data_IF_581334546709
#
_entry.id   IF_581334546709
#
_cell.length_a   1.000
_cell.length_b   1.000
_cell.length_c   1.000
_cell.angle_alpha   90.00
_cell.angle_beta   90.00
_cell.angle_gamma   90.00
#
_symmetry.space_group_name_H-M   'P 1'
#
loop_
_entity.id
_entity.type
_entity.pdbx_description
1 polymer ?
#
# COMPACT_ATOMS: atom_id res chain seq x y z
N UNK A 1 -14.35 37.27 14.51
CA UNK A 1 -13.03 37.32 14.04
C UNK A 1 -11.94 36.74 15.44
N UNK A 2 -12.06 37.12 16.88
CA UNK A 2 -10.76 36.73 17.94
C UNK A 2 -11.98 35.08 18.58
N UNK A 3 -13.23 35.01 18.22
CA UNK A 3 -13.83 34.02 18.86
C UNK A 3 -13.97 32.61 18.38
N UNK A 4 -13.37 32.21 16.87
CA UNK A 4 -13.33 31.30 15.49
C UNK A 4 -11.79 30.68 16.16
N UNK A 5 -10.80 31.91 15.75
CA UNK A 5 -9.22 31.83 16.15
C UNK A 5 -9.46 30.48 18.08
N UNK A 6 -9.74 30.91 18.83
CA UNK A 6 -10.17 30.55 20.01
C UNK A 6 -10.18 29.00 19.93
N UNK A 7 -11.44 28.63 18.84
CA UNK A 7 -12.10 27.49 19.25
C UNK A 7 -11.62 26.40 18.60
N UNK A 8 -10.78 26.65 18.07
CA UNK A 8 -9.51 25.93 16.57
C UNK A 8 -8.49 25.75 17.94
N UNK A 9 -7.74 26.64 18.54
CA UNK A 9 -6.64 26.67 19.12
C UNK A 9 -7.05 25.41 20.76
N UNK A 10 -8.35 25.67 20.79
CA UNK A 10 -8.51 24.92 22.30
C UNK A 10 -8.85 23.50 21.75
N UNK A 11 -8.91 23.09 20.31
CA UNK A 11 -9.25 21.66 20.05
C UNK A 11 -7.71 21.41 19.91
N UNK A 12 -6.35 21.89 19.67
CA UNK A 12 -5.43 21.44 19.68
C UNK A 12 -4.43 21.43 20.83
N UNK A 13 -4.96 22.50 21.44
CA UNK A 13 -4.23 22.06 22.93
C UNK A 13 -5.44 21.61 24.00
N UNK A 14 -6.56 21.46 23.42
CA UNK A 14 -7.09 20.09 24.46
C UNK A 14 -6.93 18.64 24.24
N UNK A 15 -6.45 18.50 23.32
CA UNK A 15 -6.01 17.04 22.49
C UNK A 15 -4.41 17.17 22.82
N UNK A 16 -3.58 18.40 23.33
CA UNK A 16 -2.56 17.86 24.19
C UNK A 16 -2.03 17.65 25.80
N UNK A 17 -3.76 18.37 26.30
CA UNK A 17 -3.43 17.54 27.44
C UNK A 17 -3.97 16.52 27.86
N UNK A 18 -4.96 15.67 27.13
CA UNK A 18 -5.17 14.44 27.12
C UNK A 18 -3.64 13.24 26.57
N UNK A 19 -3.18 14.26 26.17
CA UNK A 19 -1.89 13.92 25.09
C UNK A 19 -0.96 13.57 26.81
N UNK A 20 -0.74 14.20 27.31
CA UNK A 20 -0.32 14.84 28.83
C UNK A 20 0.02 13.27 29.49
N UNK A 21 -1.06 12.51 29.03
CA UNK A 21 -0.73 11.13 29.80
C UNK A 21 -0.66 10.03 29.41
N UNK A 22 -0.08 10.09 27.95
CA UNK A 22 0.21 9.01 27.27
C UNK A 22 1.64 9.22 25.98
N UNK A 23 2.23 10.42 25.95
CA UNK A 23 3.09 10.56 25.21
C UNK A 23 4.43 11.74 25.78
N UNK A 24 5.66 11.32 25.27
CA UNK A 24 6.43 12.51 25.88
C UNK A 24 7.05 13.75 25.23
N UNK A 25 6.58 12.83 23.97
CA UNK A 25 6.49 14.00 22.53
C UNK A 25 5.73 15.27 22.06
N UNK A 26 4.31 14.79 23.09
CA UNK A 26 3.23 15.82 23.21
C UNK A 26 3.47 17.14 24.17
N UNK A 27 4.57 16.49 25.48
CA UNK A 27 4.85 17.48 26.24
C UNK A 27 5.42 18.70 26.18
N UNK A 28 6.87 18.35 25.10
CA UNK A 28 7.77 19.42 24.57
C UNK A 28 7.04 20.04 23.83
N UNK A 29 6.33 19.46 22.66
CA UNK A 29 5.27 20.74 21.87
C UNK A 29 4.46 21.88 22.87
N UNK A 30 3.66 21.41 24.26
CA UNK A 30 3.57 21.61 24.54
C UNK A 30 3.94 23.46 25.41
N UNK A 31 5.01 22.61 25.71
CA UNK A 31 6.14 23.59 26.79
C UNK A 31 6.57 24.58 25.70
N UNK A 32 6.90 24.46 24.47
CA UNK A 32 6.97 25.07 23.26
C UNK A 32 6.35 26.29 22.64
N UNK A 33 4.89 25.97 22.67
CA UNK A 33 3.27 26.63 22.59
C UNK A 33 3.76 27.37 23.67
N UNK A 34 3.76 27.60 24.90
CA UNK A 34 3.19 28.19 25.81
C UNK A 34 4.52 29.37 25.98
N UNK A 35 5.63 28.70 25.79
CA UNK A 35 6.98 30.10 25.67
C UNK A 35 6.66 30.89 24.34
N UNK A 36 6.22 30.69 23.21
CA UNK A 36 5.76 31.31 22.23
C UNK A 36 4.50 32.19 22.63
N UNK A 37 3.15 31.47 23.49
CA UNK A 37 2.35 32.52 23.74
C UNK A 37 1.76 32.49 24.99
N UNK A 38 2.50 33.10 25.98
CA UNK A 38 2.14 32.90 27.29
C UNK A 38 0.69 33.66 27.50
N UNK A 39 -0.07 34.69 26.78
CA UNK A 39 -1.17 35.51 26.91
C UNK A 39 -2.25 34.71 26.57
N UNK A 40 -2.17 33.50 25.99
CA UNK A 40 -2.92 32.17 25.64
C UNK A 40 -3.66 31.16 26.85
N UNK A 41 -2.68 31.30 27.44
CA UNK A 41 -3.00 30.61 29.34
C UNK A 41 -3.33 31.09 29.90
N UNK A 42 -3.94 32.08 30.55
CA UNK A 42 -4.97 32.79 31.08
C UNK A 42 -6.00 32.88 31.04
N UNK A 43 -7.31 32.32 29.30
CA UNK A 43 -7.96 32.07 29.58
C UNK A 43 -9.34 31.46 29.24
N UNK A 44 -8.09 30.04 30.01
CA UNK A 44 -8.83 28.72 29.58
C UNK A 44 -9.72 28.28 30.90
N UNK A 45 -10.15 28.57 31.56
CA UNK A 45 -10.37 28.33 33.27
C UNK A 45 -12.45 28.59 33.04
N UNK A 46 -12.38 28.84 31.61
CA UNK A 46 -13.99 29.26 31.69
C UNK A 46 -15.02 29.03 30.69
N UNK A 47 -14.16 27.83 29.80
CA UNK A 47 -15.20 27.41 28.82
C UNK A 47 -15.57 26.10 28.34
N UNK A 48 -17.25 26.29 28.17
CA UNK A 48 -17.50 24.98 28.13
C UNK A 48 -17.63 24.17 26.63
N UNK A 49 -16.91 22.98 26.58
CA UNK A 49 -16.14 22.42 25.10
C UNK A 49 -17.72 21.99 24.27
N UNK A 50 -18.66 21.71 24.51
CA UNK A 50 -19.59 20.79 23.70
C UNK A 50 -20.62 21.87 23.16
N UNK A 51 -20.66 22.92 23.14
CA UNK A 51 -21.27 23.93 22.93
C UNK A 51 -20.84 24.58 21.43
N UNK A 52 -19.12 24.41 21.11
CA UNK A 52 -18.39 24.77 20.39
C UNK A 52 -18.19 23.74 19.30
N UNK A 53 -18.31 22.49 18.96
CA UNK A 53 -18.41 21.41 18.05
C UNK A 53 -19.77 21.35 17.63
N UNK A 54 -20.86 21.68 17.67
CA UNK A 54 -22.46 21.81 17.26
C UNK A 54 -22.43 23.33 15.94
N UNK A 55 -21.50 24.09 16.41
CA UNK A 55 -22.81 25.63 15.72
C UNK A 55 -21.44 26.33 14.25
N UNK A 56 -20.03 25.67 13.92
CA UNK A 56 -19.19 26.13 12.91
C UNK A 56 -18.30 25.64 11.96
N UNK A 57 -19.44 25.30 10.62
CA UNK A 57 -18.73 25.08 9.65
C UNK A 57 -17.58 26.04 9.62
N UNK A 58 -16.30 25.83 9.29
CA UNK A 58 -15.06 26.63 9.64
C UNK A 58 -14.94 26.93 8.32
N UNK A 59 -15.10 27.69 7.59
CA UNK A 59 -15.01 28.79 6.04
C UNK A 59 -14.26 29.58 6.09
N UNK A 60 -13.24 29.72 7.32
CA UNK A 60 -12.30 31.00 7.45
C UNK A 60 -10.77 30.08 7.78
N UNK A 61 -10.05 29.56 7.49
CA UNK A 61 -9.04 29.22 8.03
C UNK A 61 -7.69 30.43 7.74
N UNK A 62 -7.16 30.35 8.71
CA UNK A 62 -6.15 31.95 8.37
C UNK A 62 -4.64 30.96 7.34
N UNK A 63 -3.95 31.60 6.22
CA UNK A 63 -3.48 31.13 5.20
C UNK A 63 -2.09 30.41 6.68
N UNK A 64 -1.66 30.20 7.32
CA UNK A 64 -0.69 29.43 8.34
C UNK A 64 -1.41 27.95 8.31
N UNK A 65 -2.48 27.85 8.79
CA UNK A 65 -3.68 26.94 9.11
C UNK A 65 -4.30 26.00 7.38
N UNK A 66 -4.12 27.22 6.67
CA UNK A 66 -4.20 26.39 4.98
C UNK A 66 -2.84 25.90 4.90
N UNK A 67 -1.80 26.86 4.71
CA UNK A 67 -1.10 25.59 4.60
C UNK A 67 -0.23 24.42 5.84
N UNK A 68 -0.72 24.37 6.91
CA UNK A 68 -0.64 23.41 7.87
C UNK A 68 -1.39 22.38 7.13
N UNK A 69 -2.70 22.41 6.50
CA UNK A 69 -3.76 21.57 6.35
C UNK A 69 -3.85 20.85 4.90
N UNK A 70 -3.76 22.19 3.97
CA UNK A 70 -3.71 22.12 2.13
C UNK A 70 -2.15 21.92 2.16
N UNK A 71 -1.16 21.89 2.65
CA UNK A 71 0.18 21.91 2.34
C UNK A 71 1.53 21.61 3.21
N UNK A 72 1.00 20.81 4.18
CA UNK A 72 1.67 20.36 5.40
C UNK A 72 3.35 20.32 5.28
N UNK A 73 3.90 20.01 3.50
CA UNK A 73 5.10 19.93 2.59
C UNK A 73 5.66 21.58 3.05
N UNK A 74 4.94 22.34 2.39
CA UNK A 74 5.63 23.77 2.71
C UNK A 74 5.94 23.87 4.06
N UNK A 75 5.88 23.48 5.18
CA UNK A 75 6.43 23.86 6.42
C UNK A 75 7.24 22.84 6.72
N UNK A 76 8.83 23.01 6.76
CA UNK A 76 10.39 23.07 5.87
C UNK A 76 10.89 21.85 7.10
N UNK A 77 10.18 22.59 8.31
CA UNK A 77 10.37 21.41 9.51
C UNK A 77 9.46 20.07 9.53
N UNK A 78 8.55 20.13 9.20
CA UNK A 78 7.53 19.08 8.88
C UNK A 78 8.08 18.11 7.78
N UNK A 79 8.23 18.52 6.74
CA UNK A 79 8.65 18.09 5.36
C UNK A 79 9.98 17.38 5.80
N UNK A 80 11.23 18.04 6.38
CA UNK A 80 12.27 17.91 7.05
C UNK A 80 11.79 16.24 7.72
N UNK A 81 11.36 16.39 8.69
CA UNK A 81 10.83 15.29 9.66
C UNK A 81 10.30 13.98 8.72
N UNK A 82 9.40 14.58 7.58
CA UNK A 82 8.74 13.44 7.09
C UNK A 82 10.15 12.56 6.07
N UNK A 83 11.02 13.16 5.25
CA UNK A 83 12.06 12.59 4.59
C UNK A 83 12.74 12.02 5.47
N UNK A 84 13.52 12.39 6.77
CA UNK A 84 13.95 11.78 7.87
C UNK A 84 13.38 10.22 8.19
N UNK A 85 12.11 10.15 8.03
CA UNK A 85 11.01 9.54 8.90
C UNK A 85 11.42 8.02 7.46
N UNK A 86 11.45 8.66 6.26
CA UNK A 86 11.38 7.84 5.28
C UNK A 86 12.84 6.85 4.58
N UNK A 87 13.72 7.99 4.97
CA UNK A 87 14.90 7.62 4.86
C UNK A 87 15.49 6.42 6.24
N UNK A 88 14.87 6.76 6.96
CA UNK A 88 15.21 5.98 8.49
C UNK A 88 14.41 4.75 8.41
N UNK A 89 12.94 4.38 7.38
CA UNK A 89 12.55 3.33 7.33
C UNK A 89 12.49 3.04 6.09
N UNK A 90 13.35 2.93 5.07
CA UNK A 90 13.27 3.13 3.81
C UNK A 90 13.27 1.27 3.67
N UNK A 91 14.18 0.52 4.23
CA UNK A 91 14.23 -0.86 4.56
C UNK A 91 12.89 -1.50 5.05
N UNK A 92 12.19 -1.00 5.23
CA UNK A 92 10.70 -1.22 6.19
C UNK A 92 9.32 -1.30 4.96
N UNK A 93 8.93 -1.84 3.81
CA UNK A 93 7.83 -1.50 2.97
C UNK A 93 6.61 -1.10 4.44
N UNK A 94 6.04 -1.93 5.05
CA UNK A 94 4.98 -1.29 5.85
C UNK A 94 5.13 0.36 6.53
N UNK A 95 6.68 0.44 6.81
CA UNK A 95 6.37 1.64 7.12
C UNK A 95 6.35 3.09 6.15
N UNK A 96 7.07 2.74 5.08
CA UNK A 96 6.90 3.57 3.61
C UNK A 96 5.72 3.59 3.62
N UNK A 97 4.16 2.93 3.76
CA UNK A 97 3.29 2.81 3.32
C UNK A 97 2.39 4.02 4.56
N UNK A 98 2.83 3.50 5.77
CA UNK A 98 2.43 3.99 7.36
C UNK A 98 2.66 5.22 6.99
N UNK A 99 3.78 5.95 6.22
CA UNK A 99 4.23 7.48 6.02
C UNK A 99 2.99 7.92 5.04
N UNK A 100 3.05 7.41 3.48
CA UNK A 100 2.16 7.58 2.95
C UNK A 100 0.92 8.09 3.30
N UNK A 101 0.34 7.05 3.98
CA UNK A 101 -1.33 7.08 4.38
C UNK A 101 -1.26 8.48 5.11
N UNK A 102 -0.38 8.10 6.37
CA UNK A 102 -0.53 9.32 7.05
C UNK A 102 -0.26 11.03 6.38
N UNK A 103 0.07 11.20 5.21
CA UNK A 103 -0.03 12.03 4.50
C UNK A 103 -1.07 12.74 4.01
N UNK A 104 -1.97 11.38 4.05
CA UNK A 104 -3.43 11.65 3.32
C UNK A 104 -5.06 11.54 4.84
N UNK A 105 -3.48 12.05 6.30
CA UNK A 105 -4.80 12.32 7.31
C UNK A 105 -5.02 10.64 7.62
N UNK A 106 -5.05 9.52 6.83
CA UNK A 106 -4.98 8.14 7.40
C UNK A 106 -4.27 7.26 7.68
N UNK A 107 -3.40 7.52 9.01
CA UNK A 107 -2.81 6.43 9.80
C UNK A 107 -3.92 5.46 10.03
N UNK A 108 -4.14 4.16 9.63
CA UNK A 108 -4.55 3.23 9.99
C UNK A 108 -3.65 2.68 11.52
N UNK A 109 -4.60 2.41 12.70
CA UNK A 109 -4.09 2.22 13.88
C UNK A 109 -2.76 1.08 13.99
N UNK A 110 -1.61 1.73 14.08
CA UNK A 110 -0.81 0.73 14.64
C UNK A 110 -0.63 0.93 15.77
N UNK A 111 -0.58 2.68 16.40
CA UNK A 111 -0.99 2.82 17.53
C UNK A 111 -1.99 3.85 17.83
N UNK A 112 -3.02 3.57 17.52
CA UNK A 112 -4.02 4.17 17.35
C UNK A 112 -5.16 3.10 17.60
N UNK A 113 -6.21 3.29 17.97
CA UNK A 113 -7.85 1.95 18.85
C UNK A 113 -7.46 1.30 17.53
N UNK A 114 -7.97 -0.18 17.50
CA UNK A 114 -8.47 -0.86 16.80
C UNK A 114 -9.45 -0.60 15.95
N UNK A 115 -9.43 -0.38 14.66
CA UNK A 115 -10.94 -0.70 13.69
C UNK A 115 -11.57 -1.49 14.54
N UNK A 116 -13.24 -1.01 14.90
CA UNK A 116 -14.05 -1.04 15.27
C UNK A 116 -14.35 -2.35 13.92
N UNK A 117 -14.47 -3.52 15.01
CA UNK A 117 -14.40 -4.92 14.56
C UNK A 117 -13.38 -5.65 13.70
N UNK A 118 -12.19 -4.95 13.85
CA UNK A 118 -10.97 -5.91 13.67
C UNK A 118 -10.47 -6.29 15.46
N UNK A 119 -10.64 -6.90 15.25
CA UNK A 119 -9.39 -7.82 16.56
C UNK A 119 -7.99 -8.29 15.94
N UNK A 120 -7.16 -8.00 16.09
CA UNK A 120 -6.03 -8.26 15.68
C UNK A 120 -5.78 -10.04 16.22
N UNK A 121 -5.56 -11.04 15.81
CA UNK A 121 -5.56 -12.44 15.38
C UNK A 121 -3.60 -12.66 15.20
N UNK A 122 -3.29 -13.46 16.29
CA UNK A 122 -1.74 -13.63 15.42
C UNK A 122 -1.55 -14.69 14.65
N UNK A 123 -1.18 -14.19 13.69
CA UNK A 123 -1.16 -15.18 12.50
C UNK A 123 -0.22 -15.95 12.56
N UNK A 124 0.89 -16.33 13.60
CA UNK A 124 2.25 -17.23 13.75
C UNK A 124 1.69 -17.79 13.91
N UNK A 125 2.49 -19.42 13.46
CA UNK A 125 1.84 -20.72 13.20
C UNK A 125 3.32 -21.32 14.00
N UNK A 126 3.34 -22.17 15.69
CA UNK A 126 4.50 -22.16 15.96
C UNK A 126 5.50 -23.61 15.48
N UNK A 127 4.61 -24.80 15.28
CA UNK A 127 5.01 -25.66 14.99
C UNK A 127 4.17 -26.70 13.95
N UNK A 128 4.93 -27.86 13.39
CA UNK A 128 5.02 -28.65 12.36
C UNK A 128 3.60 -29.14 12.63
N UNK A 129 3.36 -29.76 13.77
CA UNK A 129 1.80 -30.38 14.43
C UNK A 129 0.88 -29.52 13.98
N UNK A 130 0.55 -28.44 13.75
CA UNK A 130 -0.09 -27.43 13.27
C UNK A 130 -0.98 -27.47 11.40
N UNK A 131 0.44 -27.68 11.04
CA UNK A 131 -0.17 -27.19 9.54
C UNK A 131 -1.41 -28.18 8.58
N UNK A 132 -1.69 -29.44 9.23
CA UNK A 132 -3.01 -29.98 8.68
C UNK A 132 -3.96 -29.35 9.14
N UNK A 133 -4.07 -28.74 10.66
CA UNK A 133 -5.21 -27.90 11.23
C UNK A 133 -5.56 -26.69 10.31
N UNK A 134 -4.24 -25.92 10.24
CA UNK A 134 -3.88 -24.83 9.60
C UNK A 134 -4.54 -24.75 8.08
N UNK A 135 -4.40 -25.80 7.55
CA UNK A 135 -5.07 -25.79 5.93
C UNK A 135 -6.33 -26.33 5.75
N UNK A 136 -6.78 -27.20 6.77
CA UNK A 136 -8.04 -26.95 7.31
C UNK A 136 -8.54 -26.15 7.59
N UNK A 137 -8.20 -25.03 8.12
CA UNK A 137 -9.23 -23.95 8.37
C UNK A 137 -9.46 -22.97 7.37
N UNK A 138 -8.20 -22.85 6.60
CA UNK A 138 -7.69 -22.15 5.24
C UNK A 138 -8.60 -22.70 4.34
N UNK A 139 -8.62 -23.96 3.83
CA UNK A 139 -9.86 -24.59 2.93
C UNK A 139 -10.96 -24.21 3.73
N UNK A 140 -11.54 -24.14 5.06
CA UNK A 140 -12.95 -23.73 4.90
C UNK A 140 -13.14 -22.37 5.03
N UNK A 141 -12.43 -20.81 5.18
CA UNK A 141 -12.43 -19.80 4.90
C UNK A 141 -12.26 -19.13 3.99
N UNK A 142 -11.21 -19.75 2.69
CA UNK A 142 -10.66 -19.01 1.74
C UNK A 142 -10.76 -20.11 0.36
N UNK A 143 -11.00 -21.54 0.89
CA UNK A 143 -11.72 -22.41 -0.29
C UNK A 143 -10.21 -23.13 -0.35
N UNK A 144 -9.44 -23.03 0.28
CA UNK A 144 -7.80 -23.60 -0.23
C UNK A 144 -7.67 -24.97 -0.66
N UNK A 145 -7.03 -25.38 -1.78
CA UNK A 145 -7.32 -26.51 -2.47
C UNK A 145 -6.09 -26.53 -3.20
N UNK A 146 -5.35 -27.41 -3.20
CA UNK A 146 -4.03 -28.21 -4.23
C UNK A 146 -4.40 -28.50 -5.68
N UNK A 147 -3.40 -27.64 -6.72
CA UNK A 147 -3.67 -28.03 -8.23
C UNK A 147 -3.42 -28.76 -8.48
N UNK A 148 -3.53 -29.70 -9.28
CA UNK A 148 -2.54 -30.96 -9.83
C UNK A 148 -2.00 -31.61 -8.98
N UNK A 149 -0.40 -31.86 -9.14
CA UNK A 149 0.40 -32.34 -8.58
C UNK A 149 1.20 -31.71 -7.29
N UNK A 150 0.59 -29.95 -6.95
CA UNK A 150 0.34 -29.42 -6.02
C UNK A 150 0.70 -29.71 -4.59
N UNK A 151 -0.26 -30.98 -4.35
CA UNK A 151 0.18 -31.64 -2.65
C UNK A 151 1.24 -32.24 -2.72
N UNK A 152 1.64 -32.59 -3.87
CA UNK A 152 3.20 -33.67 -3.94
C UNK A 152 4.28 -32.40 -3.20
N UNK A 153 3.97 -31.53 -4.54
CA UNK A 153 5.15 -30.34 -4.52
C UNK A 153 5.28 -29.91 -3.25
N UNK A 154 3.80 -29.47 -2.31
CA UNK A 154 3.91 -28.57 -0.89
C UNK A 154 4.51 -29.49 -0.31
N UNK A 155 5.10 -30.96 -0.02
CA UNK A 155 5.53 -31.39 1.08
C UNK A 155 7.12 -31.45 0.81
N UNK A 156 7.19 -31.38 -0.55
CA UNK A 156 8.87 -31.33 -1.03
C UNK A 156 9.23 -29.94 -0.11
N UNK A 157 8.47 -28.80 -0.16
CA UNK A 157 9.26 -27.36 0.41
C UNK A 157 9.52 -27.53 1.63
N UNK A 158 10.79 -26.56 2.07
CA UNK A 158 10.88 -27.15 3.86
C UNK A 158 9.88 -26.21 4.69
N UNK A 159 9.48 -26.62 5.74
CA UNK A 159 8.80 -26.59 6.25
C UNK A 159 8.64 -25.18 6.51
N UNK A 160 9.85 -24.64 7.31
CA UNK A 160 9.76 -22.80 7.04
C UNK A 160 9.02 -22.08 6.44
N UNK A 161 9.54 -22.51 4.79
CA UNK A 161 8.64 -21.89 3.69
C UNK A 161 6.95 -21.95 3.67
N UNK A 162 6.86 -23.37 4.28
CA UNK A 162 5.48 -23.79 3.98
C UNK A 162 4.67 -23.07 5.40
N UNK A 163 5.16 -22.26 6.48
CA UNK A 163 4.86 -21.79 7.48
C UNK A 163 4.56 -20.33 6.80
N UNK A 164 5.78 -19.95 6.40
CA UNK A 164 5.39 -18.35 6.32
C UNK A 164 4.33 -18.29 5.26
N UNK A 165 3.99 -18.81 3.86
CA UNK A 165 3.07 -18.82 3.22
C UNK A 165 1.90 -19.13 3.95
N UNK A 166 1.40 -20.17 4.50
CA UNK A 166 0.52 -20.21 5.40
C UNK A 166 0.13 -18.56 6.68
N UNK A 167 0.98 -18.24 6.40
CA UNK A 167 1.36 -17.28 8.16
C UNK A 167 0.23 -15.68 6.72
N UNK A 168 1.05 -15.62 5.42
CA UNK A 168 0.78 -15.12 4.78
C UNK A 168 -1.01 -14.98 4.38
N UNK A 169 -1.27 -16.29 4.00
CA UNK A 169 -2.67 -16.44 3.55
C UNK A 169 -3.31 -15.87 4.54
N UNK A 170 -3.14 -16.29 5.83
CA UNK A 170 -3.83 -15.40 6.92
C UNK A 170 -4.44 -14.42 7.05
N UNK A 171 -2.80 -13.68 6.66
CA UNK A 171 -3.19 -12.12 6.47
C UNK A 171 -3.95 -11.37 5.15
N UNK A 172 -3.82 -12.31 4.29
CA UNK A 172 -4.42 -11.81 3.10
C UNK A 172 -5.81 -12.30 3.39
N UNK A 173 -6.85 -13.22 3.75
CA UNK A 173 -7.81 -13.29 4.10
C UNK A 173 -8.58 -12.07 5.35
N UNK A 174 -7.47 -12.03 6.39
CA UNK A 174 -8.05 -10.53 7.15
C UNK A 174 -7.76 -9.23 6.30
N UNK A 175 -6.95 -8.88 5.43
CA UNK A 175 -7.12 -7.98 4.32
C UNK A 175 -8.25 -8.17 3.46
N UNK A 176 -8.30 -9.53 2.87
CA UNK A 176 -9.41 -9.14 1.86
C UNK A 176 -10.73 -8.73 2.46
N UNK A 177 -10.93 -8.91 3.92
CA UNK A 177 -12.29 -9.11 4.89
C UNK A 177 -12.22 -7.37 5.22
N UNK A 178 -11.28 -6.48 5.37
CA UNK A 178 -11.09 -5.03 5.30
C UNK A 178 -11.10 -4.18 4.20
N UNK A 179 -10.84 -5.29 3.29
CA UNK A 179 -10.77 -4.42 1.81
C UNK A 179 -12.38 -4.37 0.96
N UNK A 180 -12.99 -5.10 1.48
CA UNK A 180 -14.18 -5.64 1.29
C UNK A 180 -15.15 -3.82 1.49
N UNK A 181 -14.90 -4.26 3.31
CA UNK A 181 -15.49 -3.03 3.53
C UNK A 181 -15.07 -1.52 3.23
N UNK A 182 -14.25 -1.48 2.27
CA UNK A 182 -13.58 -0.64 1.45
C UNK A 182 -14.26 0.00 0.24
N UNK A 183 -14.44 -1.49 -0.33
CA UNK A 183 -14.86 -1.26 -2.19
C UNK A 183 -15.92 -1.33 -2.05
N UNK A 184 -17.28 -2.01 -0.72
CA UNK A 184 -18.17 -2.01 -0.99
C UNK A 184 -19.39 -0.68 -1.12
N UNK A 185 -19.12 -0.03 -0.05
CA UNK A 185 -19.35 1.60 0.02
C UNK A 185 -19.57 2.23 -1.71
N UNK A 186 -18.15 1.70 -2.31
CA UNK A 186 -17.67 2.66 -3.62
C UNK A 186 -18.65 2.06 -4.71
N UNK A 187 -18.97 0.88 -4.70
CA UNK A 187 -19.79 -0.16 -5.60
C UNK A 187 -20.84 -0.39 -4.82
N UNK A 188 -21.65 0.30 -4.16
CA UNK A 188 -23.04 0.29 -3.92
C UNK A 188 -23.50 1.47 -4.66
N UNK A 189 -22.48 2.86 -4.96
CA UNK A 189 -23.02 3.88 -5.54
C UNK A 189 -22.71 4.21 -6.95
N UNK A 190 -22.30 2.81 -6.99
CA UNK A 190 -20.71 3.60 -9.03
C UNK A 190 -21.72 2.35 -9.56
N UNK A 191 -22.10 2.99 -10.67
CA UNK A 191 -22.85 1.78 -11.91
C UNK A 191 -21.83 1.19 -12.76
N UNK A 192 -20.81 0.55 -12.19
CA UNK A 192 -19.91 -0.49 -12.81
C UNK A 192 -20.65 -1.55 -12.92
N UNK A 193 -20.81 -1.82 -14.44
CA UNK A 193 -21.47 -2.95 -15.20
C UNK A 193 -21.04 -4.22 -14.78
N UNK A 194 -21.97 -4.76 -14.32
CA UNK A 194 -20.94 -6.56 -14.03
C UNK A 194 -20.43 -7.10 -15.18
N UNK A 195 -19.17 -7.23 -15.40
CA UNK A 195 -19.09 -7.79 -15.74
C UNK A 195 -17.60 -7.40 -17.02
N UNK A 196 -17.62 -6.12 -16.68
CA UNK A 196 -16.16 -5.22 -16.97
C UNK A 196 -15.15 -5.78 -16.69
N UNK A 197 -14.10 -6.07 -16.83
CA UNK A 197 -12.57 -6.12 -16.66
C UNK A 197 -11.98 -4.68 -15.96
N UNK A 198 -10.35 -4.72 -15.31
CA UNK A 198 -9.94 -3.49 -14.65
C UNK A 198 -9.96 -2.75 -15.40
N UNK A 199 -9.53 -2.91 -16.61
CA UNK A 199 -8.68 -1.60 -17.49
C UNK A 199 -10.28 -0.76 -18.48
N UNK A 200 -11.82 -1.14 -17.89
CA UNK A 200 -12.51 -0.07 -18.00
C UNK A 200 -12.61 0.42 -16.96
N UNK A 201 -12.83 -0.51 -15.47
CA UNK A 201 -13.04 0.42 -14.27
C UNK A 201 -11.48 1.20 -14.15
N UNK A 202 -10.96 0.88 -14.36
CA UNK A 202 -9.23 1.99 -13.89
C UNK A 202 -9.85 3.05 -15.51
N UNK A 203 -10.46 2.95 -16.56
CA UNK A 203 -10.74 4.23 -17.45
C UNK A 203 -11.90 5.09 -16.50
N UNK A 204 -13.13 4.57 -16.25
CA UNK A 204 -14.01 5.09 -15.32
C UNK A 204 -13.60 6.04 -14.05
N UNK A 205 -12.82 5.39 -13.76
CA UNK A 205 -12.28 5.88 -12.30
C UNK A 205 -11.53 7.13 -12.55
N UNK A 206 -10.50 7.01 -13.53
CA UNK A 206 -9.30 7.46 -13.91
C UNK A 206 -10.24 9.05 -14.69
N UNK A 207 -11.16 8.93 -15.44
CA UNK A 207 -11.17 9.32 -15.95
C UNK A 207 -11.74 10.95 -15.66
N UNK A 208 -12.20 11.69 -14.63
CA UNK A 208 -11.51 12.93 -13.97
C UNK A 208 -10.45 13.57 -14.11
N UNK A 209 -9.40 12.76 -14.41
CA UNK A 209 -7.45 13.26 -14.02
C UNK A 209 -7.29 12.83 -15.36
N UNK A 210 -7.94 11.95 -16.09
CA UNK A 210 -7.34 12.02 -17.68
C UNK A 210 -7.88 13.28 -18.42
N UNK A 211 -8.97 13.92 -18.70
CA UNK A 211 -9.93 14.77 -18.91
C UNK A 211 -9.35 15.52 -18.73
N UNK A 212 -8.92 16.00 -17.25
CA UNK A 212 -8.46 16.86 -16.85
C UNK A 212 -9.75 18.37 -16.23
N UNK A 213 -10.63 17.40 -16.16
CA UNK A 213 -12.33 18.14 -15.60
C UNK A 213 -12.97 17.27 -15.30
N UNK A 214 -14.12 17.58 -14.68
CA UNK A 214 -14.39 16.85 -13.53
C UNK A 214 -16.09 17.06 -14.38
N UNK A 215 -16.24 15.84 -15.48
CA UNK A 215 -17.35 16.03 -16.34
C UNK A 215 -18.62 15.26 -15.28
N UNK A 216 -18.32 14.50 -14.62
CA UNK A 216 -19.04 13.13 -13.80
C UNK A 216 -19.01 13.56 -12.28
N UNK A 217 -19.91 14.22 -11.99
CA UNK A 217 -19.89 14.44 -10.30
C UNK A 217 -20.31 13.20 -9.32
N UNK A 218 -20.71 11.94 -10.15
CA UNK A 218 -20.34 10.42 -9.26
C UNK A 218 -19.26 10.93 -8.54
N UNK A 219 -17.82 11.10 -9.02
CA UNK A 219 -16.89 11.04 -8.75
C UNK A 219 -16.27 11.24 -7.28
N UNK A 220 -17.09 12.23 -7.02
CA UNK A 220 -17.06 12.86 -5.74
C UNK A 220 -17.75 12.25 -4.93
N UNK A 221 -18.99 11.52 -5.12
CA UNK A 221 -19.63 10.83 -4.05
C UNK A 221 -18.71 9.46 -4.39
N UNK A 222 -18.04 8.74 -5.15
CA UNK A 222 -16.77 8.29 -4.60
C UNK A 222 -15.47 8.86 -3.87
N UNK A 223 -14.93 9.59 -4.07
CA UNK A 223 -14.22 10.22 -3.18
C UNK A 223 -14.82 10.25 -1.58
N UNK A 224 -16.23 10.46 -0.98
CA UNK A 224 -16.69 11.02 0.05
C UNK A 224 -17.03 9.19 0.74
N UNK A 225 -17.35 8.39 0.12
CA UNK A 225 -16.89 6.96 0.04
C UNK A 225 -16.00 5.98 0.46
N UNK A 226 -14.66 6.75 0.36
CA UNK A 226 -13.42 5.60 0.35
C UNK A 226 -12.98 6.23 1.56
N UNK A 227 -13.02 4.58 2.01
CA UNK A 227 -12.11 4.98 4.00
C UNK A 227 -10.81 4.42 3.88
N UNK A 228 -9.69 5.73 3.58
CA UNK A 228 -8.29 5.35 3.75
C UNK A 228 -7.89 4.64 4.82
N UNK A 229 -8.61 4.72 5.93
CA UNK A 229 -7.61 4.07 6.93
C UNK A 229 -8.26 2.63 7.05
N UNK A 230 -9.13 1.83 6.22
CA UNK A 230 -9.36 0.64 5.85
C UNK A 230 -8.35 0.04 5.10
N UNK A 231 -8.05 0.96 4.16
CA UNK A 231 -7.10 0.67 3.12
C UNK A 231 -5.32 0.80 3.56
N UNK A 232 -5.00 1.61 3.90
CA UNK A 232 -3.94 1.96 5.12
C UNK A 232 -3.44 0.64 6.08
N UNK A 233 -4.72 0.37 6.78
CA UNK A 233 -4.74 -0.78 7.55
C UNK A 233 -4.45 -2.17 6.75
N UNK A 234 -4.86 -2.47 5.48
CA UNK A 234 -4.94 -3.70 5.16
C UNK A 234 -3.80 -3.79 4.17
N UNK A 235 -3.00 -2.37 3.13
CA UNK A 235 -2.09 -2.46 3.13
C UNK A 235 -0.67 -2.95 3.69
N UNK A 236 -0.79 -2.05 4.87
CA UNK A 236 0.31 -2.25 5.94
C UNK A 236 0.54 -4.14 6.45
N UNK A 237 -0.74 -4.57 6.67
CA UNK A 237 -0.64 -5.91 6.92
C UNK A 237 -0.41 -6.85 6.17
N UNK A 238 -0.60 -6.79 4.69
CA UNK A 238 0.18 -7.16 3.55
C UNK A 238 1.30 -7.22 3.58
N UNK A 239 1.91 -5.94 3.42
CA UNK A 239 3.23 -5.42 3.26
C UNK A 239 3.92 -6.05 4.51
N UNK A 240 3.81 -6.14 5.88
CA UNK A 240 4.30 -6.95 7.05
C UNK A 240 4.60 -8.49 6.54
N UNK A 241 3.47 -9.31 6.00
CA UNK A 241 3.66 -10.20 5.60
C UNK A 241 5.08 -10.85 3.85
N UNK A 242 4.84 -10.01 3.75
CA UNK A 242 6.10 -10.15 2.57
C UNK A 242 7.58 -9.38 2.78
N UNK A 243 7.23 -8.70 3.55
CA UNK A 243 9.19 -8.38 4.01
C UNK A 243 9.38 -9.26 5.00
N UNK A 244 8.66 -10.15 5.60
CA UNK A 244 8.87 -11.96 6.27
C UNK A 244 8.78 -12.64 5.36
N UNK A 245 8.16 -12.84 4.20
CA UNK A 245 8.35 -13.67 2.94
C UNK A 245 9.82 -13.60 2.06
N UNK A 246 10.06 -12.42 2.09
CA UNK A 246 11.35 -11.61 1.47
C UNK A 246 12.63 -12.27 1.98
N UNK A 247 12.84 -12.72 3.39
CA UNK A 247 13.73 -12.62 4.34
C UNK A 247 13.80 -14.59 4.68
N UNK A 248 13.38 -14.98 3.53
CA UNK A 248 13.52 -16.23 3.47
C UNK A 248 15.20 -17.11 3.02
N UNK A 249 15.85 -16.14 2.51
CA UNK A 249 16.68 -16.68 1.69
C UNK A 249 17.79 -17.16 2.51
N UNK A 250 17.64 -17.73 4.04
CA UNK A 250 18.91 -18.29 4.17
C UNK A 250 18.34 -20.28 4.50
N UNK A 251 16.96 -20.36 3.24
CA UNK A 251 16.89 -21.68 3.67
C UNK A 251 17.17 -22.16 2.25
N UNK A 252 17.92 -23.41 2.23
CA UNK A 252 18.06 -24.53 0.85
C UNK A 252 16.60 -24.75 0.07
N UNK A 253 16.69 -24.65 -1.29
CA UNK A 253 15.57 -24.70 -1.94
C UNK A 253 15.72 -26.19 -2.71
N UNK A 254 15.29 -27.24 -2.46
CA UNK A 254 15.20 -28.68 -2.57
C UNK A 254 15.13 -28.56 -4.37
N UNK A 255 16.12 -29.09 -5.16
CA UNK A 255 16.51 -28.96 -6.30
C UNK A 255 15.18 -29.87 -7.15
N UNK A 256 14.41 -30.65 -6.49
CA UNK A 256 13.51 -31.17 -6.88
C UNK A 256 12.30 -30.89 -7.28
N UNK A 257 11.91 -29.76 -5.93
CA UNK A 257 10.84 -28.68 -6.21
C UNK A 257 11.03 -28.01 -7.56
N UNK A 258 9.71 -28.19 -8.20
CA UNK A 258 9.51 -26.84 -9.66
C UNK A 258 8.19 -25.84 -9.03
N UNK A 259 7.36 -26.28 -9.07
CA UNK A 259 6.10 -25.48 -8.60
C UNK A 259 5.02 -26.26 -7.62
N UNK A 260 4.57 -25.52 -6.63
CA UNK A 260 3.24 -25.67 -6.06
C UNK A 260 2.33 -24.86 -6.62
N UNK A 261 1.03 -25.08 -7.18
CA UNK A 261 0.13 -24.16 -7.28
C UNK A 261 -1.84 -24.57 -6.38
N UNK A 262 -1.97 -24.01 -5.84
CA UNK A 262 -2.71 -23.88 -4.88
C UNK A 262 -3.78 -22.43 -5.39
N UNK A 263 -5.06 -23.38 -5.43
CA UNK A 263 -6.54 -22.69 -5.76
C UNK A 263 -7.13 -21.90 -4.40
N UNK A 264 -7.17 -20.39 -4.45
CA UNK A 264 -8.36 -20.58 -3.45
C UNK A 264 -9.33 -19.28 -3.36
N UNK A 265 -10.22 -18.41 -2.73
CA UNK A 265 -11.29 -17.91 -3.35
C UNK A 265 -10.47 -16.54 -3.67
N UNK A 266 -9.33 -16.23 -2.70
CA UNK A 266 -8.49 -14.75 -3.00
C UNK A 266 -8.34 -15.39 -4.14
N UNK A 267 -8.12 -15.90 -5.12
CA UNK A 267 -7.17 -15.97 -6.14
C UNK A 267 -6.23 -17.36 -6.14
N UNK A 268 -5.81 -17.63 -7.16
CA UNK A 268 -4.19 -18.59 -7.53
C UNK A 268 -3.09 -18.17 -6.76
N UNK A 269 -2.84 -19.13 -5.99
CA UNK A 269 -1.24 -18.47 -5.33
C UNK A 269 -0.40 -19.76 -5.98
N UNK A 270 0.89 -19.34 -6.61
CA UNK A 270 2.14 -19.90 -6.98
C UNK A 270 3.20 -20.02 -6.55
N UNK A 271 3.78 -20.98 -6.19
CA UNK A 271 5.09 -20.93 -5.72
C UNK A 271 5.77 -21.56 -6.38
N UNK A 272 7.25 -21.05 -7.25
CA UNK A 272 8.15 -21.51 -8.47
C UNK A 272 9.26 -21.87 -7.59
N UNK A 273 9.84 -22.43 -8.29
CA UNK A 273 11.56 -22.77 -7.97
C UNK A 273 12.47 -22.11 -8.47
N UNK A 274 13.81 -22.22 -7.99
CA UNK A 274 15.00 -21.76 -8.27
C UNK A 274 15.54 -21.81 -9.93
N UNK A 275 14.60 -22.36 -10.84
CA UNK A 275 15.16 -22.48 -11.71
C UNK A 275 14.16 -21.89 -13.29
N UNK A 276 14.55 -20.75 -13.83
CA UNK A 276 13.83 -20.23 -15.55
C UNK A 276 12.72 -20.74 -15.74
N UNK A 277 11.65 -20.06 -15.39
CA UNK A 277 10.41 -20.89 -16.22
C UNK A 277 9.70 -19.56 -16.92
N UNK A 278 8.65 -19.05 -17.47
CA UNK A 278 7.89 -18.55 -17.99
C UNK A 278 6.67 -18.57 -17.25
N UNK A 279 6.28 -17.64 -16.41
CA UNK A 279 5.29 -17.30 -15.77
C UNK A 279 4.19 -16.88 -16.59
N UNK A 280 3.14 -17.26 -17.48
CA UNK A 280 1.69 -16.18 -17.97
C UNK A 280 0.71 -16.79 -16.95
N UNK A 281 0.32 -16.00 -15.96
CA UNK A 281 -0.84 -16.27 -15.37
C UNK A 281 -0.84 -15.23 -14.07
N UNK A 282 -2.52 -15.06 -13.63
CA UNK A 282 -3.05 -13.78 -12.95
C UNK A 282 -2.80 -14.44 -11.29
N UNK A 283 -1.97 -14.42 -10.27
CA UNK A 283 -2.47 -14.82 -8.90
C UNK A 283 -2.34 -13.53 -7.94
N UNK A 284 -3.11 -13.89 -6.92
CA UNK A 284 -3.46 -12.98 -5.74
C UNK A 284 -2.03 -13.47 -4.75
N UNK A 285 -1.08 -14.38 -4.59
CA UNK A 285 -0.05 -14.31 -4.08
C UNK A 285 1.36 -14.92 -5.30
N UNK A 286 1.93 -14.99 -5.66
CA UNK A 286 3.20 -15.35 -6.22
C UNK A 286 4.52 -15.21 -5.64
N UNK A 287 5.15 -16.55 -5.63
CA UNK A 287 6.50 -16.82 -4.55
C UNK A 287 7.31 -17.21 -5.80
N UNK A 288 8.32 -16.37 -6.19
CA UNK A 288 9.81 -16.98 -6.82
C UNK A 288 10.48 -17.06 -5.77
N UNK A 289 11.01 -18.49 -5.95
CA UNK A 289 12.02 -18.67 -4.88
C UNK A 289 14.09 -18.55 -5.90
N UNK A 290 13.79 -18.03 -7.03
CA UNK A 290 14.73 -17.66 -7.69
C UNK A 290 14.58 -18.02 -9.42
N UNK A 291 16.02 -17.84 -10.08
CA UNK A 291 16.02 -17.89 -11.27
C UNK A 291 15.92 -17.16 -12.34
N UNK A 292 16.60 -16.59 -13.50
CA UNK A 292 15.76 -15.99 -14.76
C UNK A 292 14.87 -16.20 -15.10
N UNK A 293 13.80 -15.37 -14.89
CA UNK A 293 12.48 -15.67 -15.03
C UNK A 293 11.43 -14.64 -16.04
N UNK A 294 10.81 -15.25 -16.65
CA UNK A 294 9.74 -14.06 -17.51
C UNK A 294 8.57 -14.56 -16.85
N UNK A 295 8.27 -13.12 -16.51
CA UNK A 295 6.45 -13.07 -16.05
C UNK A 295 5.94 -11.83 -17.14
N UNK A 296 4.89 -12.54 -17.90
CA UNK A 296 3.92 -12.21 -18.44
C UNK A 296 2.41 -11.93 -18.21
N UNK A 297 1.93 -10.37 -18.83
CA UNK A 297 0.86 -10.11 -18.87
C UNK A 297 0.61 -9.44 -17.62
N UNK A 298 -0.58 -10.35 -16.60
CA UNK A 298 -1.18 -8.98 -15.71
C UNK A 298 -0.52 -9.39 -14.46
N UNK A 299 0.95 -8.69 -13.90
CA UNK A 299 1.49 -9.06 -13.19
C UNK A 299 1.75 -8.17 -11.84
N UNK A 300 1.41 -8.93 -10.81
CA UNK A 300 1.14 -8.32 -8.97
C UNK A 300 0.04 -7.11 -9.21
N UNK A 301 -1.03 -7.06 -9.91
CA UNK A 301 -2.21 -6.38 -9.83
C UNK A 301 -3.57 -7.16 -10.07
N UNK A 302 -4.26 -6.36 -9.20
CA UNK A 302 -5.78 -7.01 -9.38
C UNK A 302 -6.73 -7.42 -9.98
N UNK A 303 -7.76 -8.32 -10.60
CA UNK A 303 -8.29 -8.85 -11.40
C UNK A 303 -9.10 -8.61 -11.91
N UNK A 304 -10.05 -8.01 -10.23
CA UNK A 304 -11.77 -7.72 -9.63
C UNK A 304 -11.97 -7.68 -8.62
N UNK A 305 -12.97 -6.77 -8.35
CA UNK A 305 -13.13 -6.19 -6.93
C UNK A 305 -13.29 -7.04 -5.80
N UNK A 306 -13.96 -8.89 -6.69
CA UNK A 306 -13.42 -10.23 -5.84
C UNK A 306 -12.35 -10.41 -5.51
N UNK A 307 -11.05 -10.19 -6.45
CA UNK A 307 -9.67 -10.64 -6.15
C UNK A 307 -9.23 -8.99 -6.22
N UNK A 308 -9.43 -8.79 -4.98
CA UNK A 308 -8.69 -7.40 -5.05
C UNK A 308 -6.98 -7.23 -4.28
N UNK A 309 -6.55 -8.46 -4.52
CA UNK A 309 -5.23 -8.51 -3.90
C UNK A 309 -4.49 -9.35 -5.18
N UNK A 310 -3.48 -8.65 -5.46
CA UNK A 310 -2.38 -9.25 -6.31
C UNK A 310 -0.99 -8.71 -5.52
N UNK A 311 0.22 -9.85 -5.48
CA UNK A 311 1.31 -9.52 -4.47
C UNK A 311 2.27 -10.61 -5.45
N UNK A 312 3.51 -10.33 -5.29
CA UNK A 312 4.63 -10.73 -5.73
C UNK A 312 5.49 -10.88 -4.93
N UNK A 313 6.52 -11.58 -4.62
CA UNK A 313 7.98 -11.98 -4.00
C UNK A 313 8.83 -12.55 -4.89
N UNK A 314 9.89 -11.95 -5.34
CA UNK A 314 11.16 -12.72 -6.16
C UNK A 314 12.28 -12.60 -5.01
N UNK A 315 12.70 -13.53 -5.33
CA UNK A 315 14.16 -13.73 -4.06
C UNK A 315 15.43 -13.50 -4.68
N UNK A 316 15.32 -14.02 -5.69
CA UNK A 316 16.86 -14.12 -6.47
C UNK A 316 16.65 -14.33 -8.20
N UNK A 317 17.24 -13.84 -9.24
CA UNK A 317 17.23 -13.95 -10.29
C UNK A 317 17.33 -12.51 -11.06
N UNK A 318 17.70 -12.60 -12.23
CA UNK A 318 17.68 -11.59 -13.46
C UNK A 318 16.76 -11.67 -13.92
N UNK A 319 15.81 -11.09 -13.37
CA UNK A 319 14.05 -11.60 -13.95
C UNK A 319 13.38 -10.10 -14.87
N UNK A 320 12.09 -10.52 -16.09
CA UNK A 320 12.03 -9.71 -16.94
C UNK A 320 10.20 -9.90 -16.73
N UNK A 321 9.80 -8.50 -16.01
CA UNK A 321 8.62 -8.07 -15.89
C UNK A 321 7.45 -7.23 -17.05
N UNK A 322 7.47 -8.19 -17.94
CA UNK A 322 6.80 -7.65 -19.42
C UNK A 322 5.15 -8.10 -19.38
N UNK A 323 4.35 -6.80 -18.34
CA UNK A 323 3.36 -6.53 -18.33
C UNK A 323 2.04 -6.07 -19.59
N UNK A 324 2.88 -6.29 -21.04
CA UNK A 324 2.29 -5.70 -21.86
C UNK A 324 1.21 -5.19 -21.84
N UNK A 325 0.08 -5.37 -22.03
CA UNK A 325 -1.39 -4.81 -21.92
C UNK A 325 -2.16 -5.17 -20.26
N UNK A 326 -0.99 -6.12 -19.51
CA UNK A 326 -2.08 -5.95 -18.38
C UNK A 326 -1.34 -4.84 -17.80
N UNK A 327 -1.05 -4.81 -16.19
CA UNK A 327 -0.61 -4.28 -15.47
C UNK A 327 0.79 -4.31 -14.51
N UNK A 328 1.40 -3.96 -14.26
CA UNK A 328 2.88 -4.36 -13.36
C UNK A 328 2.36 -3.98 -12.50
N UNK A 329 2.00 -4.29 -11.11
CA UNK A 329 1.79 -3.58 -9.87
C UNK A 329 1.09 -2.21 -9.78
N UNK A 330 -0.75 -2.33 -10.67
CA UNK A 330 -1.48 -0.95 -10.38
C UNK A 330 -2.01 -2.08 -8.92
N UNK A 331 -2.46 -0.75 -8.19
CA UNK A 331 -3.33 -0.95 -7.34
C UNK A 331 -4.80 -0.30 -7.35
N UNK A 332 -5.49 -0.35 -7.97
CA UNK A 332 -6.85 0.21 -8.55
C UNK A 332 -7.70 -0.58 -7.85
N UNK A 333 -8.35 -0.29 -6.93
CA UNK A 333 -9.62 -0.84 -5.96
C UNK A 333 -9.29 -2.04 -5.16
N UNK A 334 -8.22 -2.37 -4.65
CA UNK A 334 -7.43 -3.06 -4.26
C UNK A 334 -6.07 -2.82 -4.26
N UNK A 335 -5.30 -4.08 -4.09
CA UNK A 335 -3.65 -4.16 -3.41
C UNK A 335 -3.03 -4.86 -4.67
N UNK A 336 -2.01 -3.84 -5.21
CA UNK A 336 -0.77 -4.62 -6.07
C UNK A 336 0.63 -4.02 -5.23
N UNK A 337 0.93 -5.61 -5.44
CA UNK A 337 2.57 -5.51 -4.81
C UNK A 337 3.50 -5.92 -5.19
N UNK A 338 4.84 -5.96 -5.37
CA UNK A 338 6.04 -6.76 -6.07
C UNK A 338 7.06 -6.11 -4.62
N UNK A 339 7.84 -7.40 -4.89
CA UNK A 339 8.88 -7.17 -3.45
C UNK A 339 9.82 -7.74 -4.50
N UNK A 340 11.20 -6.99 -4.80
CA UNK A 340 12.05 -8.00 -5.57
C UNK A 340 13.10 -8.08 -4.79
N UNK A 341 13.90 -9.11 -4.44
CA UNK A 341 15.47 -9.15 -3.66
C UNK A 341 16.41 -8.45 -3.97
N UNK A 342 17.01 -9.57 -5.07
CA UNK A 342 17.91 -9.33 -6.16
C UNK A 342 17.78 -9.95 -7.04
N UNK A 343 18.41 -8.64 -7.78
CA UNK A 343 18.39 -9.22 -9.44
C UNK A 343 19.04 -8.42 -10.06
N UNK A 344 18.94 -8.28 -11.41
CA UNK A 344 19.26 -6.93 -12.68
C UNK A 344 18.36 -7.07 -13.60
N UNK A 345 16.94 -6.63 -12.87
CA UNK A 345 15.56 -6.73 -13.64
C UNK A 345 14.88 -5.62 -14.65
N UNK A 346 13.80 -6.07 -15.58
CA UNK A 346 13.49 -5.55 -16.36
C UNK A 346 11.80 -5.30 -16.04
N UNK A 347 11.62 -4.15 -15.61
CA UNK A 347 10.03 -3.62 -15.10
C UNK A 347 9.16 -2.90 -16.43
N UNK A 348 8.80 -3.57 -17.04
CA UNK A 348 8.22 -3.07 -18.30
C UNK A 348 6.64 -2.83 -18.09
N UNK A 349 5.84 -2.11 -18.37
CA UNK A 349 4.19 -1.76 -18.70
C UNK A 349 3.95 -0.76 -19.75
N UNK A 350 2.75 -1.25 -20.66
CA UNK A 350 2.16 -0.64 -21.33
C UNK A 350 1.58 0.78 -21.54
N UNK A 351 0.39 -0.19 -20.22
CA UNK A 351 -0.72 0.84 -19.32
C UNK A 351 -0.47 1.41 -18.11
N UNK A 352 -1.16 1.82 -17.41
CA UNK A 352 -0.95 3.10 -16.37
C UNK A 352 -0.47 1.48 -14.74
N UNK A 353 1.60 0.99 -15.05
CA UNK A 353 1.62 0.33 -14.19
C UNK A 353 2.89 1.04 -13.71
N UNK A 354 3.76 -0.21 -13.43
CA UNK A 354 5.14 0.47 -12.59
C UNK A 354 4.37 0.91 -11.14
N UNK A 355 3.93 0.55 -10.12
CA UNK A 355 3.20 1.33 -8.91
C UNK A 355 2.38 2.31 -8.82
N UNK A 356 1.65 2.46 -10.07
CA UNK A 356 0.46 3.28 -9.66
C UNK A 356 -0.71 2.54 -9.53
N UNK A 357 -2.16 3.57 -8.50
CA UNK A 357 -2.73 3.19 -7.89
C UNK A 357 -3.77 4.03 -7.89
N UNK A 358 -5.07 3.73 -7.95
CA UNK A 358 -6.77 4.48 -8.07
C UNK A 358 -7.64 3.68 -6.98
N UNK A 359 -7.65 4.58 -6.05
CA UNK A 359 -8.65 4.07 -4.82
C UNK A 359 -8.10 2.53 -4.08
N UNK A 360 -6.76 2.37 -4.25
CA UNK A 360 -6.00 1.33 -3.66
C UNK A 360 -4.75 1.70 -3.15
N UNK A 361 -4.08 0.30 -3.16
CA UNK A 361 -2.68 0.89 -3.07
C UNK A 361 -1.57 -0.32 -4.00
N UNK A 362 -0.45 0.46 -4.41
CA UNK A 362 0.46 0.20 -5.12
C UNK A 362 1.67 -0.05 -4.39
N UNK A 363 2.36 -0.93 -5.00
CA UNK A 363 3.53 -1.09 -4.23
C UNK A 363 4.82 -1.92 -5.02
N UNK A 364 5.82 -1.27 -5.44
CA UNK A 364 6.99 -1.97 -6.21
C UNK A 364 7.86 -1.75 -5.26
N UNK A 365 9.02 -2.72 -4.46
CA UNK A 365 10.02 -2.58 -3.83
C UNK A 365 11.38 -3.56 -4.04
N UNK A 366 12.23 -2.56 -4.94
CA UNK A 366 13.23 -3.41 -5.46
C UNK A 366 14.47 -3.37 -4.36
N UNK A 367 15.46 -3.97 -4.00
CA UNK A 367 16.62 -4.25 -2.82
C UNK A 367 17.94 -4.26 -3.61
N UNK A 368 17.98 -4.75 -4.59
CA UNK A 368 19.37 -5.08 -5.38
C UNK A 368 19.48 -5.03 -6.88
N UNK A 369 19.98 -4.35 -7.47
CA UNK A 369 20.15 -4.75 -9.14
C UNK A 369 21.13 -3.14 -9.81
N UNK A 370 20.54 -3.46 -11.07
CA UNK A 370 21.24 -2.18 -11.95
C UNK A 370 19.98 -1.84 -12.82
N UNK A 371 18.47 -1.59 -12.25
CA UNK A 371 17.46 -1.77 -13.16
C UNK A 371 16.62 -1.29 -13.84
N UNK A 372 15.78 -1.96 -14.60
CA UNK A 372 15.20 -1.03 -15.83
C UNK A 372 13.88 -0.86 -15.90
N UNK A 373 13.37 0.51 -15.30
CA UNK A 373 11.77 0.90 -14.92
C UNK A 373 11.45 1.66 -16.41
N UNK A 374 10.49 0.93 -17.38
CA UNK A 374 9.85 0.92 -18.70
C UNK A 374 8.24 1.21 -18.42
N UNK A 375 8.01 2.18 -18.69
CA UNK A 375 6.27 2.72 -18.97
C UNK A 375 6.52 3.68 -20.16
N UNK A 376 5.29 3.20 -21.07
CA UNK A 376 4.83 3.61 -22.34
C UNK A 376 3.56 4.77 -21.74
N UNK A 377 2.63 4.50 -20.47
CA UNK A 377 1.81 5.51 -20.04
C UNK A 377 2.05 7.00 -19.27
N UNK A 378 0.93 7.63 -19.35
CA UNK A 378 1.42 8.64 -19.00
C UNK A 378 0.61 8.99 -17.68
N UNK A 379 0.53 7.71 -15.89
CA UNK A 379 0.45 7.50 -14.83
C UNK A 379 1.69 6.19 -14.33
N UNK A 380 2.63 6.63 -14.15
CA UNK A 380 3.25 5.86 -13.91
C UNK A 380 4.54 5.76 -12.54
N UNK A 381 5.45 5.09 -12.14
CA UNK A 381 6.18 4.97 -11.25
C UNK A 381 6.19 6.17 -10.06
N UNK A 382 4.84 4.96 -9.45
CA UNK A 382 4.90 5.57 -8.11
C UNK A 382 3.84 6.64 -7.80
N UNK A 383 3.03 6.34 -8.97
CA UNK A 383 1.70 7.14 -8.88
C UNK A 383 0.71 7.08 -8.30
N UNK A 384 -0.38 7.79 -7.58
CA UNK A 384 -1.42 7.57 -6.61
C UNK A 384 -2.62 8.53 -7.44
N UNK A 385 -4.04 8.14 -6.92
CA UNK A 385 -4.81 8.71 -7.18
C UNK A 385 -5.99 8.05 -5.87
N UNK A 386 -6.53 8.83 -5.16
CA UNK A 386 -6.63 7.96 -3.90
C UNK A 386 -6.30 7.03 -3.16
N UNK A 387 -5.44 7.16 -2.48
CA UNK A 387 -4.54 5.93 -1.95
C UNK A 387 -2.85 6.08 -2.43
N UNK A 388 -2.02 5.05 -2.55
CA UNK A 388 -0.90 5.03 -2.31
C UNK A 388 0.29 4.46 -3.47
N UNK A 389 0.88 4.94 -3.97
CA UNK A 389 1.11 4.57 -5.02
C UNK A 389 3.43 4.49 -4.77
N UNK A 390 3.50 3.42 -5.07
CA UNK A 390 5.20 3.73 -4.02
C UNK A 390 6.26 2.83 -5.27
N UNK A 391 7.15 3.48 -5.69
CA UNK A 391 8.00 3.03 -6.19
C UNK A 391 9.43 2.96 -5.52
N UNK A 392 9.83 1.93 -5.02
CA UNK A 392 10.96 2.27 -4.08
C UNK A 392 12.27 1.08 -4.82
N UNK A 393 13.40 1.89 -5.00
CA UNK A 393 14.73 1.13 -5.25
C UNK A 393 15.93 1.39 -4.19
N UNK A 394 16.23 0.60 -3.21
CA UNK A 394 17.67 0.88 -2.60
C UNK A 394 19.24 0.64 -3.03
N UNK A 395 19.05 0.15 -4.36
CA UNK A 395 20.91 -0.45 -4.49
C UNK A 395 20.77 -0.78 -5.84
N UNK A 396 21.72 0.07 -6.66
CA UNK A 396 21.77 -0.24 -7.85
C UNK A 396 21.91 1.28 -8.88
N UNK A 397 22.52 1.26 -10.38
CA UNK A 397 22.33 1.87 -10.94
C UNK A 397 21.64 2.05 -12.08
N UNK A 398 19.94 3.09 -11.96
CA UNK A 398 19.37 2.29 -12.50
C UNK A 398 18.94 3.51 -13.70
N UNK A 399 17.70 2.71 -14.61
CA UNK A 399 17.38 3.73 -15.55
C UNK A 399 15.07 3.73 -15.51
N UNK A 400 14.86 5.10 -15.22
CA UNK A 400 13.83 5.38 -14.88
C UNK A 400 13.14 5.88 -16.33
N UNK A 401 12.10 4.95 -17.22
CA UNK A 401 11.52 5.67 -18.39
C UNK A 401 10.27 6.23 -18.79
N UNK A 402 9.25 7.48 -18.74
CA UNK A 402 7.93 7.40 -18.68
C UNK A 402 7.39 9.00 -18.93
N UNK A 403 6.34 8.59 -19.43
CA UNK A 403 6.03 9.69 -19.86
C UNK A 403 5.26 10.69 -19.23
N UNK A 404 4.37 11.48 -19.51
CA UNK A 404 3.80 12.67 -18.71
C UNK A 404 3.00 12.04 -17.44
N UNK A 405 3.15 12.85 -16.39
CA UNK A 405 2.78 12.55 -15.08
C UNK A 405 2.62 11.27 -13.84
N UNK A 406 4.27 11.18 -13.64
CA UNK A 406 4.43 9.88 -13.75
C UNK A 406 5.75 10.63 -12.33
N UNK A 407 7.10 9.32 -11.90
CA UNK A 407 7.70 10.00 -11.47
C UNK A 407 7.62 10.03 -9.65
N UNK A 408 6.54 9.46 -9.00
CA UNK A 408 6.17 9.87 -7.67
C UNK A 408 4.81 11.20 -7.66
N UNK A 409 4.06 11.03 -8.64
CA UNK A 409 3.37 12.08 -8.83
C UNK A 409 1.84 11.61 -7.98
N UNK A 410 1.35 12.61 -6.79
CA UNK A 410 0.58 12.41 -6.15
C UNK A 410 -1.15 13.24 -6.83
N UNK A 411 -2.29 12.65 -7.07
CA UNK A 411 -3.35 13.37 -7.54
C UNK A 411 -4.19 13.42 -6.07
N UNK A 412 -5.21 14.13 -6.54
CA UNK A 412 -6.14 14.33 -5.49
C UNK A 412 -6.48 13.30 -4.64
N UNK A 413 -6.20 13.03 -3.26
CA UNK A 413 -6.24 12.19 -2.24
C UNK A 413 -5.12 11.27 -2.52
N UNK A 414 -4.21 11.27 -3.23
CA UNK A 414 -3.51 10.14 -3.49
C UNK A 414 -1.92 10.91 -2.96
N UNK A 415 -1.23 9.91 -2.67
CA UNK A 415 0.52 9.83 -2.00
C UNK A 415 0.58 8.78 -3.10
N UNK A 416 1.72 10.10 -4.22
CA UNK A 416 2.91 9.24 -5.22
C UNK A 416 4.56 9.35 -4.42
N UNK A 417 4.82 8.32 -4.66
CA UNK A 417 6.43 8.23 -3.84
C UNK A 417 7.11 7.75 -5.04
N UNK A 418 8.51 8.36 -5.72
CA UNK A 418 9.25 7.48 -6.21
C UNK A 418 10.57 8.07 -4.86
N UNK A 419 11.28 6.95 -4.75
CA UNK A 419 12.18 6.69 -3.53
C UNK A 419 13.15 5.92 -4.10
N UNK A 420 14.53 6.32 -4.55
CA UNK A 420 15.63 5.62 -5.34
C UNK A 420 16.62 6.39 -4.16
N UNK A 421 17.75 5.27 -3.16
CA UNK A 421 18.09 5.45 -2.34
C UNK A 421 20.16 5.40 -2.31
N UNK A 422 20.21 4.74 -3.56
CA UNK A 422 21.59 4.80 -3.98
C UNK A 422 21.68 4.21 -5.75
N UNK A 423 22.89 5.09 -5.84
CA UNK A 423 22.93 5.15 -7.49
C UNK A 423 23.51 5.94 -8.31
N UNK A 424 24.21 5.90 -9.81
CA UNK A 424 24.42 6.96 -10.04
C UNK A 424 23.07 6.61 -11.47
N UNK A 425 21.67 7.20 -11.42
CA UNK A 425 20.56 6.50 -11.73
C UNK A 425 20.36 7.67 -13.25
N UNK A 426 19.04 7.80 -13.96
CA UNK A 426 19.04 8.56 -14.99
C UNK A 426 17.16 7.98 -14.90
N UNK A 427 16.63 9.18 -15.35
CA UNK A 427 15.52 9.78 -15.33
C UNK A 427 15.27 10.29 -16.72
N UNK A 428 14.46 9.89 -17.12
CA UNK A 428 13.78 9.99 -18.65
C UNK A 428 12.41 10.22 -18.88
N UNK A 429 12.59 11.29 -19.19
CA UNK A 429 10.94 11.68 -19.43
C UNK A 429 10.75 12.30 -21.45
N UNK A 430 9.76 11.94 -21.61
CA UNK A 430 9.13 11.60 -23.00
C UNK A 430 8.33 12.81 -23.69
#
# INVERSE_FOLDING_TARGET
MKFSMMVTMLLVLLSCTEWRASDSGGSAQYEDLQYEFPSLVHTFECLDSDALLVQTGALHSLPLFRLLYEDAMQVPAKGIKLCDAFIRDCRNPEAILYHTFRMLGAPAGGHGPPLASTSPRSHTIPSSDNLDLVISELTNKIGFSFLKEGERSWKILPLEIRIRILETLYAMEEADLVLQQFIGPIMDVAEFEKGNGIKQMLTSLMEPWHNKQLNNLSAITYIEKADLRKLSFASRLLATELSRLSKINSTEIPVAFKNCLISTNLGQIGIFGSGNDTIDGTFALLIDLGGDDLHTGNIASPVSFRNPISMIIDLAGDDTYDAQNGYLVNGCMGFGMLIDVAGKDLYQSENSGIASACYGTAMLYDMQGDDIYLSHSGFSQGVAHLGSGVLVDLEGDDEYCCNNSSQGYGGTMGTGLLMDLSGDDKYNYS
#
